data_IF_074252464705
#
_entry.id   IF_074252464705
#
_cell.length_a   1.000
_cell.length_b   1.000
_cell.length_c   1.000
_cell.angle_alpha   90.00
_cell.angle_beta   90.00
_cell.angle_gamma   90.00
#
_symmetry.space_group_name_H-M   'P 1'
#
loop_
_entity.id
_entity.type
_entity.pdbx_description
1 polymer ?
#
# COMPACT_ATOMS: atom_id res chain seq x y z
N UNK A 1 16.54 -8.16 -0.83
CA UNK A 1 15.51 -7.87 -0.68
C UNK A 1 14.88 -7.96 -1.77
N UNK A 2 13.35 -9.08 -2.13
CA UNK A 2 12.89 -8.79 -3.60
C UNK A 2 11.99 -8.07 -3.07
N UNK A 3 11.01 -8.10 -4.70
CA UNK A 3 10.00 -7.15 -5.20
C UNK A 3 9.52 -6.94 -3.75
N UNK A 4 8.58 -8.18 -3.46
CA UNK A 4 7.67 -8.42 -2.76
C UNK A 4 8.04 -7.60 -1.19
N UNK A 5 9.52 -8.22 -0.70
CA UNK A 5 9.66 -7.77 0.47
C UNK A 5 9.82 -5.97 0.41
N UNK A 6 9.93 -5.38 -0.45
CA UNK A 6 10.18 -3.96 -0.71
C UNK A 6 8.42 -3.56 -0.51
N UNK A 7 7.70 -3.92 -1.30
CA UNK A 7 6.40 -3.33 -1.73
C UNK A 7 5.67 -4.04 -0.23
N UNK A 8 5.75 -5.35 0.87
CA UNK A 8 5.58 -4.85 1.67
C UNK A 8 5.94 -4.00 2.59
N UNK A 9 6.93 -3.65 3.25
CA UNK A 9 7.62 -2.63 3.67
C UNK A 9 7.47 -0.88 3.33
N UNK A 10 7.18 -0.74 1.99
CA UNK A 10 6.37 0.06 1.51
C UNK A 10 4.77 0.12 2.22
N UNK A 11 4.44 -0.32 2.15
CA UNK A 11 2.99 -0.66 2.68
C UNK A 11 3.03 -0.56 4.44
N UNK A 12 3.98 -1.12 4.93
CA UNK A 12 3.90 -1.28 6.30
C UNK A 12 4.20 -0.11 6.85
N UNK A 13 4.91 1.32 5.79
CA UNK A 13 5.09 2.16 6.00
C UNK A 13 4.10 3.52 6.12
N UNK A 14 3.49 2.76 4.71
CA UNK A 14 2.05 3.80 4.56
C UNK A 14 1.13 3.85 5.84
N UNK A 15 1.40 2.41 6.36
CA UNK A 15 0.09 1.83 6.97
C UNK A 15 0.46 2.39 8.61
N UNK A 16 1.60 2.90 8.66
CA UNK A 16 1.78 3.57 10.11
C UNK A 16 1.48 4.54 9.95
N UNK A 17 1.02 5.67 9.21
CA UNK A 17 0.57 7.02 9.34
C UNK A 17 -0.86 6.38 9.82
N UNK A 18 -1.48 7.69 10.67
CA UNK A 18 -3.01 7.77 10.80
C UNK A 18 -3.80 8.39 9.83
N UNK A 19 -4.27 7.75 9.57
CA UNK A 19 -5.75 7.63 8.56
C UNK A 19 -6.86 6.83 8.95
N UNK A 20 -7.85 7.01 8.43
CA UNK A 20 -9.55 6.48 8.40
C UNK A 20 -9.00 4.61 8.42
N UNK A 21 -9.32 3.76 8.43
CA UNK A 21 -8.70 2.52 8.61
C UNK A 21 -7.84 1.88 8.25
N UNK A 22 -6.72 2.73 8.87
CA UNK A 22 -4.93 2.38 9.23
C UNK A 22 -4.96 1.16 9.49
N UNK A 23 -5.89 0.93 10.96
CA UNK A 23 -5.95 -0.12 11.75
C UNK A 23 -6.54 -1.58 11.29
N UNK A 24 -7.44 -1.37 10.56
CA UNK A 24 -7.67 -2.47 9.36
C UNK A 24 -6.96 -2.74 8.74
N UNK A 25 -6.08 -1.88 8.21
CA UNK A 25 -5.43 -2.48 6.82
C UNK A 25 -4.10 -2.96 7.19
N UNK A 26 -4.10 -2.35 8.38
CA UNK A 26 -2.64 -3.29 9.50
C UNK A 26 -2.68 -4.77 9.72
N UNK A 27 -4.15 -5.12 9.76
CA UNK A 27 -4.79 -6.51 10.25
C UNK A 27 -4.82 -7.13 9.24
N UNK A 28 -5.42 -6.76 8.06
CA UNK A 28 -5.63 -7.25 6.46
C UNK A 28 -4.07 -7.48 5.89
N UNK A 29 -3.10 -6.80 6.15
CA UNK A 29 -1.49 -6.77 5.72
C UNK A 29 -0.68 -8.11 6.58
N UNK A 30 -1.20 -8.22 7.51
CA UNK A 30 -0.68 -9.87 8.34
C UNK A 30 -1.07 -10.71 7.58
N UNK A 31 -1.93 -11.20 7.07
CA UNK A 31 -2.97 -12.24 6.62
C UNK A 31 -3.13 -11.99 4.64
N UNK A 32 -2.30 -11.12 4.45
CA UNK A 32 -2.64 -10.37 2.94
C UNK A 32 -0.90 -11.35 2.25
N UNK A 33 -1.36 -12.14 0.79
CA UNK A 33 -0.34 -12.45 0.15
C UNK A 33 -0.43 -11.48 -1.36
N UNK A 34 1.24 -11.06 -1.58
CA UNK A 34 1.30 -10.17 -2.64
C UNK A 34 1.64 -10.72 -3.56
N UNK A 35 1.53 -10.24 -4.88
CA UNK A 35 1.81 -10.58 -6.46
C UNK A 35 2.41 -9.61 -7.30
N UNK A 36 3.73 -9.31 -7.17
CA UNK A 36 4.64 -8.04 -7.27
C UNK A 36 4.37 -8.30 -9.36
N UNK A 37 4.45 -7.28 -9.99
CA UNK A 37 4.41 -7.10 -11.41
C UNK A 37 5.18 -5.55 -11.86
N UNK A 38 5.39 -5.27 -12.99
CA UNK A 38 6.22 -4.51 -13.21
C UNK A 38 5.61 -3.15 -13.41
N UNK A 39 4.21 -2.58 -12.63
CA UNK A 39 3.56 -1.44 -12.45
C UNK A 39 2.87 -1.68 -10.80
N UNK A 40 3.14 -2.38 -9.69
CA UNK A 40 2.69 -2.43 -8.78
C UNK A 40 2.38 -3.98 -7.94
N UNK A 41 1.75 -4.46 -7.38
CA UNK A 41 1.39 -5.31 -6.74
C UNK A 41 0.04 -5.58 -6.34
N UNK A 42 -0.11 -6.91 -6.64
CA UNK A 42 -1.96 -7.39 -6.55
C UNK A 42 -2.08 -7.26 -5.06
N UNK A 43 -2.96 -7.58 -4.34
CA UNK A 43 -2.87 -7.77 -2.87
C UNK A 43 -4.01 -8.84 -2.77
N UNK A 44 -3.93 -9.83 -2.49
CA UNK A 44 -5.08 -10.97 -1.52
C UNK A 44 -5.12 -10.77 -0.38
N UNK A 45 -5.87 -10.55 0.16
CA UNK A 45 -6.39 -10.35 1.26
C UNK A 45 -7.85 -11.75 2.15
N UNK A 46 -6.65 -12.43 2.86
CA UNK A 46 -8.22 -13.68 3.19
C UNK A 46 -8.66 -13.06 4.11
N UNK A 47 -9.92 -12.61 3.59
CA UNK A 47 -11.34 -12.10 4.24
C UNK A 47 -12.46 -12.99 5.53
N UNK A 48 -11.56 -13.99 5.78
CA UNK A 48 -12.01 -14.93 6.77
C UNK A 48 -11.20 -14.63 7.79
N UNK A 49 -10.03 -14.05 7.90
CA UNK A 49 -9.18 -13.88 8.78
C UNK A 49 -9.07 -12.36 9.17
N UNK A 50 -9.31 -11.76 8.23
CA UNK A 50 -9.28 -10.04 8.63
C UNK A 50 -11.10 -9.30 8.30
N UNK A 51 -11.15 -8.05 9.02
CA UNK A 51 -12.08 -7.13 9.41
C UNK A 51 -11.69 -6.11 7.96
N UNK A 52 -13.05 -5.71 7.52
CA UNK A 52 -13.13 -4.54 6.71
C UNK A 52 -12.36 -3.03 7.05
N UNK A 53 -11.85 -2.07 6.66
CA UNK A 53 -11.91 -0.97 7.25
C UNK A 53 -13.31 -0.35 7.18
N UNK A 54 -13.49 1.26 7.71
CA UNK A 54 -14.26 1.77 7.09
C UNK A 54 -14.25 1.99 5.51
N UNK A 55 -15.29 1.95 4.87
CA UNK A 55 -15.38 2.08 3.44
C UNK A 55 -16.30 3.28 3.00
N UNK A 56 -15.73 4.29 2.50
CA UNK A 56 -16.38 5.25 1.12
C UNK A 56 -15.98 4.95 0.32
N UNK A 57 -17.60 4.81 -0.66
CA UNK A 57 -17.39 4.46 -1.83
C UNK A 57 -17.22 5.84 -3.03
N UNK A 58 -16.72 6.98 -2.22
CA UNK A 58 -16.36 8.20 -3.09
C UNK A 58 -14.46 7.76 -2.88
N UNK A 59 -14.23 7.19 -2.01
CA UNK A 59 -12.66 7.18 -1.41
C UNK A 59 -12.57 6.08 -1.25
N UNK A 60 -12.31 4.69 -2.20
CA UNK A 60 -12.34 3.17 -1.94
C UNK A 60 -10.90 2.90 -1.32
N UNK A 61 -10.05 3.79 -1.45
CA UNK A 61 -8.59 3.54 -0.35
C UNK A 61 -8.01 4.87 0.00
N UNK A 62 -7.04 4.48 0.25
CA UNK A 62 -6.38 6.03 0.56
C UNK A 62 -4.95 6.24 -0.12
N UNK A 63 -4.68 7.67 -0.58
CA UNK A 63 -3.87 8.49 -1.36
C UNK A 63 -2.64 8.28 -0.34
N UNK A 64 -1.88 8.36 -0.04
CA UNK A 64 -0.60 8.44 0.52
C UNK A 64 0.68 9.01 -0.54
N UNK A 65 1.54 10.51 -0.48
CA UNK A 65 2.32 10.92 -1.02
C UNK A 65 3.22 9.60 -0.84
N UNK A 66 4.03 9.53 -1.56
CA UNK A 66 5.79 8.73 -1.25
C UNK A 66 6.78 9.50 -1.52
N UNK A 67 7.97 9.79 -1.37
CA UNK A 67 9.14 10.19 -2.00
C UNK A 67 9.81 9.26 -2.12
N UNK A 68 10.80 9.26 -2.88
CA UNK A 68 12.05 8.06 -2.80
C UNK A 68 13.10 8.54 -4.06
N UNK A 69 14.53 8.32 -3.42
CA UNK A 69 15.99 9.00 -3.75
C UNK A 69 16.00 8.34 -5.53
N UNK A 70 16.22 8.97 -6.36
CA UNK A 70 16.59 8.57 -7.89
C UNK A 70 15.44 8.10 -8.91
N UNK A 71 13.87 7.97 -8.17
CA UNK A 71 12.72 8.32 -8.50
C UNK A 71 11.81 9.42 -8.76
N UNK A 72 11.94 10.65 -8.75
CA UNK A 72 11.28 12.13 -8.18
C UNK A 72 10.12 11.55 -7.54
N UNK A 73 8.99 12.64 -7.62
CA UNK A 73 7.51 12.24 -7.01
C UNK A 73 7.24 10.94 -7.48
N UNK A 74 7.20 10.16 -6.55
CA UNK A 74 6.61 8.61 -6.70
C UNK A 74 5.26 8.13 -5.83
N UNK A 75 4.18 8.72 -6.88
CA UNK A 75 2.94 8.35 -6.12
C UNK A 75 2.77 6.92 -6.39
N UNK A 76 2.41 6.42 -4.64
CA UNK A 76 1.58 5.01 -4.74
C UNK A 76 0.51 5.28 -3.86
N UNK A 77 -0.12 3.93 -5.02
CA UNK A 77 -1.92 4.80 -4.31
C UNK A 77 -2.28 3.37 -3.49
N UNK A 78 -2.91 2.93 -2.39
CA UNK A 78 -3.54 2.16 -1.67
C UNK A 78 -4.55 1.70 -1.82
N UNK A 79 -4.91 1.32 -2.42
CA UNK A 79 -6.47 0.85 -3.22
C UNK A 79 -6.99 -0.16 -2.07
N UNK A 80 -8.53 0.07 -2.19
CA UNK A 80 -9.24 -0.96 -1.10
C UNK A 80 -10.81 -1.07 -1.95
N UNK A 81 -11.06 -2.30 -1.63
CA UNK A 81 -12.64 -2.42 -2.47
C UNK A 81 -13.40 -2.86 -1.48
N UNK A 82 -14.49 -2.33 -1.17
CA UNK A 82 -15.23 -2.36 0.36
C UNK A 82 -14.59 -3.04 1.77
N UNK A 83 -13.30 -2.12 1.64
CA UNK A 83 -12.82 -1.80 2.73
C UNK A 83 -11.83 -2.65 2.83
N UNK A 84 -11.67 -3.82 2.03
CA UNK A 84 -9.84 -4.76 1.87
C UNK A 84 -9.17 -4.02 1.28
N UNK A 85 -7.98 -4.16 1.38
CA UNK A 85 -6.76 -4.27 0.36
C UNK A 85 -6.81 -4.56 -0.88
N UNK A 86 -6.44 -4.35 -1.95
CA UNK A 86 -6.67 -4.59 -3.47
C UNK A 86 -5.76 -4.79 -3.73
N UNK A 87 -5.06 -3.65 -4.42
CA UNK A 87 -3.93 -3.25 -5.07
C UNK A 87 -2.93 -2.16 -4.59
N UNK A 88 -1.32 -2.02 -4.58
CA UNK A 88 -0.22 -1.41 -4.53
C UNK A 88 -0.33 -0.57 -5.79
N UNK A 89 -0.17 0.26 -6.61
CA UNK A 89 0.06 0.86 -7.83
C UNK A 89 1.48 1.51 -7.86
N UNK A 90 1.81 1.59 -8.47
CA UNK A 90 3.12 2.44 -9.00
C UNK A 90 2.80 3.48 -10.45
N UNK A 91 2.26 4.85 -10.15
CA UNK A 91 1.50 5.35 -11.21
C UNK A 91 3.08 6.25 -12.03
N UNK A 92 4.47 5.91 -11.45
CA UNK A 92 5.56 7.15 -11.65
C UNK A 92 6.64 6.41 -12.05
N UNK A 93 6.56 4.96 -11.74
CA UNK A 93 7.74 3.93 -11.71
C UNK A 93 7.22 2.48 -12.04
N UNK A 94 9.11 2.20 -12.53
CA UNK A 94 8.96 0.33 -13.58
C UNK A 94 9.38 -0.17 -11.96
N UNK A 95 9.76 0.05 -10.95
CA UNK A 95 10.25 -0.98 -9.67
C UNK A 95 10.01 -0.24 -8.32
N UNK A 96 9.28 -0.80 -7.39
CA UNK A 96 9.78 -0.26 -6.45
C UNK A 96 11.06 0.21 -5.91
N UNK A 97 11.41 1.83 -4.66
CA UNK A 97 12.36 2.04 -4.51
C UNK A 97 12.88 1.72 -3.46
N UNK A 98 14.08 1.24 -3.04
CA UNK A 98 15.12 1.37 -1.93
C UNK A 98 14.86 1.76 -0.75
N UNK A 99 14.36 1.11 0.16
CA UNK A 99 13.58 1.08 1.70
C UNK A 99 14.02 1.59 2.18
N UNK A 100 15.17 2.64 1.93
CA UNK A 100 15.84 3.86 3.10
C UNK A 100 16.00 4.98 2.10
N UNK A 101 15.45 5.08 1.07
CA UNK A 101 15.22 6.13 0.99
C UNK A 101 13.30 6.74 0.54
N UNK A 102 12.94 5.90 0.96
CA UNK A 102 11.26 5.98 1.15
C UNK A 102 10.76 7.23 2.57
N UNK A 103 10.37 7.87 2.05
CA UNK A 103 9.62 9.09 2.61
C UNK A 103 8.16 9.15 2.91
N UNK A 104 7.19 8.68 3.77
CA UNK A 104 5.76 8.81 3.49
C UNK A 104 5.21 10.09 4.00
N UNK A 105 4.78 10.87 3.77
CA UNK A 105 3.99 11.96 3.77
C UNK A 105 2.02 12.29 4.50
N UNK A 106 2.00 12.68 5.16
CA UNK A 106 0.74 12.62 5.69
C UNK A 106 0.65 13.85 5.14
N UNK A 107 -0.86 14.43 4.31
CA UNK A 107 -1.82 15.70 3.57
C UNK A 107 -1.97 16.15 5.23
#
# INVERSE_FOLDING_TARGET
>A
MDEVGRARAILTAMLAQDFPGAREYREQLTVATLVCGSTGCDIDVDRERSSPAPYDIDHPGAQLPVEATGHGKLWIILHGFEGFLDDLELVSASEFPPLETIRVHTN
#
